data_IF_459636192203
#
_entry.id   IF_459636192203
#
_cell.length_a   1.000
_cell.length_b   1.000
_cell.length_c   1.000
_cell.angle_alpha   90.00
_cell.angle_beta   90.00
_cell.angle_gamma   90.00
#
_symmetry.space_group_name_H-M   'P 1'
#
loop_
_entity.id
_entity.type
_entity.pdbx_description
1 polymer ?
#
# COMPACT_ATOMS: atom_id res chain seq x y z
N UNK A 1 69.05 -5.76 0.20
CA UNK A 1 68.60 -5.20 -1.44
C UNK A 1 67.88 -5.77 -1.71
N UNK A 2 66.11 -4.97 -2.37
CA UNK A 2 66.59 -3.98 -2.34
C UNK A 2 65.57 -3.22 -2.13
N UNK A 3 65.41 -1.25 -1.69
CA UNK A 3 64.73 -0.89 -1.40
C UNK A 3 63.62 -0.22 -2.63
N UNK A 4 62.24 -0.03 -2.79
CA UNK A 4 61.15 0.40 -3.51
C UNK A 4 59.87 0.85 -2.93
N UNK A 5 60.04 2.36 -1.86
CA UNK A 5 59.83 3.36 -3.33
C UNK A 5 58.65 4.17 -3.11
N UNK A 6 58.08 4.76 -1.61
CA UNK A 6 57.14 5.35 -1.31
C UNK A 6 57.24 6.58 -1.92
N UNK A 7 56.01 6.90 -2.79
CA UNK A 7 56.01 8.49 -3.06
C UNK A 7 53.95 8.77 -3.10
N UNK A 8 54.04 9.13 -1.40
CA UNK A 8 52.79 9.60 -1.46
C UNK A 8 52.71 11.10 -1.91
N UNK A 9 52.26 11.83 -2.90
CA UNK A 9 52.08 12.63 -3.28
C UNK A 9 50.54 13.29 -2.81
N UNK A 10 51.24 13.94 -1.02
CA UNK A 10 50.02 14.36 -0.61
C UNK A 10 49.65 15.74 -1.37
N UNK A 11 48.48 15.79 -2.41
CA UNK A 11 47.87 16.75 -2.40
C UNK A 11 46.24 17.32 -1.60
N UNK A 12 47.52 18.48 -0.39
CA UNK A 12 46.45 18.88 0.44
C UNK A 12 45.86 19.93 -0.35
N UNK A 13 44.57 19.65 -0.72
CA UNK A 13 43.20 20.58 -1.37
C UNK A 13 43.29 20.99 -0.08
N UNK A 14 43.26 22.50 0.08
CA UNK A 14 42.53 23.45 1.03
C UNK A 14 41.47 23.69 0.29
N UNK A 15 40.14 23.19 1.01
CA UNK A 15 38.84 23.20 1.06
C UNK A 15 39.09 24.51 1.99
N UNK A 16 38.76 25.65 0.89
CA UNK A 16 39.04 27.33 1.46
C UNK A 16 37.57 27.29 2.19
N UNK A 17 37.18 27.05 3.45
CA UNK A 17 36.33 28.28 4.31
C UNK A 17 36.33 29.85 3.89
N UNK A 18 35.73 29.92 2.63
CA UNK A 18 36.20 31.57 2.22
C UNK A 18 34.73 32.29 2.51
N UNK A 19 34.62 32.70 4.08
CA UNK A 19 33.74 33.74 4.35
C UNK A 19 34.25 34.84 3.71
N UNK A 20 33.35 35.56 3.15
CA UNK A 20 34.15 37.49 2.77
C UNK A 20 34.94 37.63 1.20
N UNK A 21 33.97 37.75 0.35
CA UNK A 21 34.92 39.24 -0.35
C UNK A 21 35.34 38.72 -1.73
N UNK A 22 34.82 38.14 -2.81
CA UNK A 22 35.62 38.06 -3.73
C UNK A 22 33.77 37.73 -4.93
N UNK A 23 33.41 38.75 -5.27
CA UNK A 23 32.22 38.57 -6.23
C UNK A 23 33.03 37.91 -7.20
N UNK A 24 31.79 37.00 -8.43
CA UNK A 24 32.37 36.26 -9.43
C UNK A 24 33.18 37.60 -10.37
N UNK A 25 34.31 37.36 -10.99
CA UNK A 25 34.80 38.29 -11.73
C UNK A 25 34.51 37.62 -13.09
N UNK A 26 34.33 38.96 -14.08
CA UNK A 26 33.61 38.66 -15.25
C UNK A 26 34.66 38.05 -16.18
N UNK A 27 34.72 37.27 -17.15
CA UNK A 27 35.28 37.07 -18.25
C UNK A 27 35.37 37.93 -19.24
N UNK A 28 36.34 38.46 -19.98
CA UNK A 28 36.12 39.52 -21.08
C UNK A 28 34.97 39.65 -22.57
N UNK A 29 34.72 38.37 -22.60
CA UNK A 29 33.43 38.19 -23.66
C UNK A 29 32.02 38.46 -22.77
N UNK A 30 32.16 38.13 -21.45
CA UNK A 30 31.27 38.53 -20.62
C UNK A 30 30.54 40.04 -20.46
N UNK A 31 32.32 40.74 -20.35
CA UNK A 31 31.71 42.54 -20.28
C UNK A 31 31.41 43.02 -21.36
N UNK A 32 31.53 42.41 -22.80
CA UNK A 32 31.24 42.96 -24.25
C UNK A 32 29.71 42.93 -23.88
N UNK A 33 29.11 41.92 -23.25
CA UNK A 33 27.38 41.43 -22.98
C UNK A 33 27.12 42.34 -21.76
N UNK A 34 27.65 43.26 -21.16
CA UNK A 34 27.36 44.02 -20.31
C UNK A 34 26.86 45.28 -21.06
N UNK A 35 26.85 46.15 -21.90
CA UNK A 35 26.87 47.00 -23.21
C UNK A 35 25.01 46.40 -23.47
N UNK A 36 24.62 45.16 -23.88
CA UNK A 36 23.40 44.82 -23.98
C UNK A 36 22.61 44.70 -22.94
N UNK A 37 23.01 44.65 -21.69
CA UNK A 37 22.34 43.86 -20.68
C UNK A 37 20.74 45.12 -20.32
N UNK A 38 20.15 44.28 -20.38
CA UNK A 38 18.60 45.01 -20.04
C UNK A 38 17.82 44.47 -18.83
N UNK A 39 17.09 45.31 -18.09
CA UNK A 39 16.25 45.18 -16.77
C UNK A 39 15.22 43.67 -17.24
N UNK A 40 14.74 43.87 -18.53
CA UNK A 40 13.84 42.99 -18.59
C UNK A 40 14.40 41.55 -18.43
N UNK A 41 15.69 41.06 -18.93
CA UNK A 41 16.14 40.20 -18.85
C UNK A 41 16.10 39.68 -17.39
N UNK A 42 16.31 40.40 -16.54
CA UNK A 42 16.32 39.74 -14.98
C UNK A 42 14.51 39.40 -14.77
N UNK A 43 13.76 40.27 -15.37
CA UNK A 43 12.54 39.97 -14.95
C UNK A 43 12.01 38.88 -15.40
N UNK A 44 12.82 38.01 -16.82
CA UNK A 44 12.19 36.96 -17.15
C UNK A 44 13.37 35.87 -16.82
N UNK A 45 14.35 36.06 -16.05
CA UNK A 45 15.02 35.45 -15.59
C UNK A 45 13.95 34.72 -14.26
N UNK A 46 13.60 35.62 -13.71
CA UNK A 46 13.18 35.32 -12.13
C UNK A 46 11.51 34.85 -12.26
N UNK A 47 10.86 34.60 -13.68
CA UNK A 47 9.36 34.25 -13.76
C UNK A 47 10.23 32.75 -14.35
N UNK A 48 11.46 32.70 -15.19
CA UNK A 48 12.26 31.30 -15.38
C UNK A 48 12.12 30.55 -13.90
N UNK A 49 12.93 31.26 -13.03
CA UNK A 49 13.13 30.17 -11.77
C UNK A 49 11.50 29.97 -10.68
N UNK A 50 10.91 31.29 -10.96
CA UNK A 50 9.82 30.29 -10.19
C UNK A 50 8.73 29.44 -10.79
N UNK A 51 8.84 29.45 -12.20
CA UNK A 51 8.20 28.41 -13.02
C UNK A 51 9.50 27.09 -12.96
N UNK A 52 10.75 27.18 -12.34
CA UNK A 52 11.12 25.99 -12.04
C UNK A 52 10.97 25.57 -10.39
N UNK A 53 10.75 26.20 -9.94
CA UNK A 53 10.18 25.80 -8.27
C UNK A 53 9.07 24.76 -8.38
N UNK A 54 8.01 25.49 -8.77
CA UNK A 54 6.74 25.47 -8.84
C UNK A 54 5.84 24.73 -9.65
N UNK A 55 6.12 24.58 -11.58
CA UNK A 55 6.37 23.99 -12.20
C UNK A 55 6.74 22.82 -12.53
N UNK A 56 8.13 23.09 -12.43
CA UNK A 56 9.24 21.96 -13.33
C UNK A 56 9.39 21.31 -11.83
N UNK A 57 9.52 21.24 -10.59
CA UNK A 57 9.83 20.68 -9.27
C UNK A 57 11.24 20.88 -9.14
N UNK A 58 11.86 21.58 -9.73
CA UNK A 58 13.25 22.37 -9.21
C UNK A 58 13.61 21.51 -7.58
N UNK A 59 12.55 22.04 -6.86
CA UNK A 59 12.98 22.09 -5.20
C UNK A 59 12.96 20.57 -4.59
N UNK A 60 12.47 19.63 -5.47
CA UNK A 60 12.58 18.53 -5.24
C UNK A 60 14.10 18.04 -5.81
N UNK A 61 14.20 18.39 -7.15
CA UNK A 61 15.05 17.53 -7.92
C UNK A 61 16.98 18.13 -7.86
N UNK A 62 16.55 19.76 -7.31
CA UNK A 62 17.63 19.81 -7.24
C UNK A 62 17.87 21.61 -6.57
N UNK A 63 17.65 20.64 -5.31
CA UNK A 63 17.46 21.43 -3.96
C UNK A 63 18.47 23.04 -3.54
N UNK A 64 19.57 22.98 -4.17
CA UNK A 64 21.10 23.69 -3.86
C UNK A 64 21.09 24.88 -4.96
N UNK A 65 20.78 23.78 -6.10
CA UNK A 65 21.24 24.57 -7.60
C UNK A 65 19.96 25.91 -7.27
N UNK A 66 18.56 25.46 -7.57
CA UNK A 66 17.62 26.14 -7.47
C UNK A 66 17.39 27.49 -6.23
N UNK A 67 18.19 27.31 -5.37
CA UNK A 67 18.42 28.00 -4.04
C UNK A 67 19.29 28.89 -4.36
N UNK A 68 20.80 28.86 -5.09
CA UNK A 68 22.04 29.36 -5.39
C UNK A 68 21.39 29.99 -6.47
N UNK A 69 20.31 29.77 -7.29
CA UNK A 69 20.04 30.55 -8.66
C UNK A 69 18.84 31.82 -8.14
N UNK A 70 17.86 31.21 -7.07
CA UNK A 70 16.98 32.31 -6.37
C UNK A 70 17.82 33.67 -5.70
N UNK A 71 19.13 33.07 -4.59
CA UNK A 71 20.15 34.02 -4.14
C UNK A 71 20.46 35.16 -4.97
N UNK A 72 21.26 34.51 -5.98
CA UNK A 72 22.12 35.12 -7.19
C UNK A 72 20.87 36.48 -7.97
N UNK A 73 19.79 35.54 -8.37
CA UNK A 73 18.50 36.44 -8.80
C UNK A 73 17.71 37.76 -7.67
N UNK A 74 18.02 37.80 -6.58
CA UNK A 74 18.01 38.58 -5.16
C UNK A 74 19.04 39.91 -5.64
N UNK A 75 20.12 39.13 -5.32
CA UNK A 75 21.24 39.97 -5.58
C UNK A 75 21.54 40.71 -6.52
N UNK A 76 20.90 40.56 -8.35
CA UNK A 76 20.74 41.08 -9.24
C UNK A 76 19.89 41.92 -9.37
N UNK A 77 18.78 41.86 -8.15
CA UNK A 77 17.96 42.55 -8.67
C UNK A 77 18.00 44.15 -7.59
N UNK A 78 18.95 43.61 -6.52
CA UNK A 78 19.51 44.54 -5.71
C UNK A 78 20.78 45.55 -5.52
N UNK A 79 21.01 44.83 -6.31
CA UNK A 79 22.48 45.74 -6.79
C UNK A 79 22.53 46.87 -7.26
N UNK A 80 23.32 47.91 -6.81
CA UNK A 80 22.83 49.13 -8.02
C UNK A 80 24.00 49.35 -8.90
N UNK A 81 25.29 48.85 -8.69
CA UNK A 81 26.31 48.50 -9.93
C UNK A 81 25.85 47.67 -10.71
N UNK A 82 26.25 47.64 -11.93
CA UNK A 82 26.25 47.46 -13.30
C UNK A 82 26.46 45.98 -13.44
N UNK A 83 28.14 46.01 -13.07
CA UNK A 83 28.95 44.59 -13.55
C UNK A 83 28.80 44.07 -12.34
N UNK A 84 28.33 44.17 -11.25
CA UNK A 84 27.63 43.33 -9.97
C UNK A 84 26.63 42.57 -10.54
N UNK A 85 25.28 43.45 -10.98
CA UNK A 85 24.25 42.60 -11.21
C UNK A 85 24.49 42.15 -12.35
N UNK A 86 24.93 42.13 -13.14
CA UNK A 86 25.21 41.15 -14.71
C UNK A 86 26.03 39.67 -13.79
N UNK A 87 26.71 40.44 -12.82
CA UNK A 87 27.91 38.95 -12.74
C UNK A 87 26.82 38.15 -11.98
N UNK A 88 25.85 38.32 -11.08
CA UNK A 88 24.73 38.27 -10.24
C UNK A 88 23.74 37.02 -11.05
N UNK A 89 23.14 37.93 -12.23
CA UNK A 89 22.30 37.26 -13.29
C UNK A 89 22.94 36.24 -13.77
N UNK A 90 24.25 36.33 -14.25
CA UNK A 90 24.95 35.50 -14.94
C UNK A 90 25.11 33.88 -14.23
N UNK A 91 25.40 34.32 -12.83
CA UNK A 91 25.41 33.16 -12.24
C UNK A 91 24.06 32.69 -11.38
N UNK A 92 22.78 33.36 -11.29
CA UNK A 92 21.74 32.75 -11.14
C UNK A 92 21.09 32.32 -12.32
N UNK A 93 21.42 32.34 -13.56
CA UNK A 93 21.02 31.98 -14.81
C UNK A 93 22.42 30.48 -15.34
N UNK A 94 23.33 30.41 -15.12
CA UNK A 94 24.26 28.80 -14.46
C UNK A 94 23.58 28.30 -13.97
N UNK A 95 23.03 28.60 -12.56
CA UNK A 95 22.74 28.00 -11.24
C UNK A 95 21.46 27.08 -11.94
N UNK A 96 20.21 27.79 -11.97
CA UNK A 96 19.08 27.34 -13.03
C UNK A 96 19.48 26.81 -13.84
N UNK A 97 20.63 26.51 -15.36
CA UNK A 97 20.76 25.68 -16.12
C UNK A 97 21.25 24.18 -15.39
N UNK A 98 21.87 24.16 -14.30
CA UNK A 98 22.56 22.98 -13.14
C UNK A 98 21.39 22.46 -12.78
N UNK A 99 20.29 23.05 -12.18
CA UNK A 99 19.29 22.45 -11.85
C UNK A 99 18.14 21.51 -12.23
N UNK A 100 18.04 22.31 -13.97
CA UNK A 100 17.72 21.71 -15.02
C UNK A 100 18.50 20.16 -15.60
N UNK A 101 20.19 20.46 -15.52
CA UNK A 101 20.23 19.18 -15.80
C UNK A 101 20.78 18.09 -14.33
N UNK A 102 20.53 18.45 -13.31
CA UNK A 102 20.68 17.77 -12.47
C UNK A 102 19.45 17.11 -12.39
N UNK A 103 17.75 17.51 -12.32
CA UNK A 103 16.79 16.89 -12.23
C UNK A 103 16.74 16.00 -13.19
N UNK A 104 17.24 15.86 -14.92
CA UNK A 104 17.88 15.01 -15.86
C UNK A 104 18.48 13.67 -15.73
N UNK A 105 19.78 14.42 -14.44
CA UNK A 105 19.96 13.48 -14.17
C UNK A 105 19.99 12.60 -12.88
N UNK A 106 18.85 13.22 -12.45
CA UNK A 106 18.26 12.34 -10.96
C UNK A 106 17.44 11.16 -11.73
N UNK A 107 16.57 12.09 -12.34
CA UNK A 107 15.63 11.10 -13.54
C UNK A 107 15.62 10.09 -14.16
N UNK A 108 16.91 10.17 -14.49
CA UNK A 108 17.44 8.96 -14.90
C UNK A 108 18.35 7.64 -14.44
N UNK A 109 18.59 8.29 -13.12
CA UNK A 109 19.61 7.35 -12.77
C UNK A 109 19.07 7.07 -11.18
N UNK A 110 18.47 7.72 -10.81
CA UNK A 110 17.21 7.48 -9.07
C UNK A 110 15.75 6.54 -9.90
N UNK A 111 15.31 6.58 -10.92
CA UNK A 111 14.31 6.18 -11.44
C UNK A 111 13.52 4.88 -10.52
N UNK A 112 14.54 4.05 -10.80
CA UNK A 112 14.59 2.68 -10.04
C UNK A 112 13.73 2.70 -7.94
N UNK A 113 14.79 3.73 -7.44
CA UNK A 113 14.27 4.30 -6.32
C UNK A 113 12.75 5.12 -6.16
N UNK A 114 12.69 6.23 -7.08
CA UNK A 114 11.04 7.14 -7.40
C UNK A 114 10.29 5.65 -7.51
N UNK A 115 10.14 4.73 -8.30
CA UNK A 115 9.14 3.27 -8.08
C UNK A 115 9.43 2.96 -7.11
N UNK A 116 9.95 2.23 -6.33
CA UNK A 116 9.83 1.74 -5.06
C UNK A 116 9.61 2.68 -3.85
N UNK A 117 9.36 3.84 -4.10
CA UNK A 117 8.82 5.12 -2.88
C UNK A 117 7.46 5.56 -3.19
N UNK A 118 6.92 5.50 -4.61
CA UNK A 118 5.63 5.06 -4.90
C UNK A 118 4.85 4.04 -4.54
N UNK A 119 5.54 2.99 -4.48
CA UNK A 119 5.30 1.52 -4.32
C UNK A 119 4.91 1.88 -2.80
N UNK A 120 6.35 1.81 -2.12
CA UNK A 120 5.65 1.68 -0.45
C UNK A 120 4.81 3.04 0.23
N UNK A 121 4.63 4.10 -0.41
CA UNK A 121 3.22 5.16 -0.23
C UNK A 121 1.98 4.40 -0.86
N UNK A 122 2.00 3.52 -1.63
CA UNK A 122 1.03 2.74 -2.13
C UNK A 122 0.44 1.31 -1.49
N UNK A 123 1.77 1.62 -0.12
CA UNK A 123 1.53 0.20 0.70
C UNK A 123 0.90 0.94 2.23
N UNK A 124 0.97 2.66 2.37
CA UNK A 124 1.52 3.35 3.35
C UNK A 124 2.41 3.06 4.99
N UNK A 125 3.68 2.53 3.85
CA UNK A 125 5.14 2.40 4.42
C UNK A 125 5.06 3.42 5.84
N UNK A 126 4.63 4.87 5.08
CA UNK A 126 4.93 6.29 5.85
C UNK A 126 4.03 6.18 7.62
N UNK A 127 3.23 5.16 7.73
CA UNK A 127 2.28 5.07 8.63
C UNK A 127 2.66 3.59 9.48
N UNK A 128 2.75 2.28 8.99
CA UNK A 128 3.15 1.07 9.18
C UNK A 128 4.78 0.96 9.87
N UNK A 129 5.33 1.41 8.84
CA UNK A 129 6.75 1.27 9.50
C UNK A 129 7.83 2.60 9.05
N UNK A 130 7.31 3.77 9.82
CA UNK A 130 7.48 5.62 9.48
C UNK A 130 9.10 5.62 9.76
N UNK A 131 9.49 5.10 10.90
CA UNK A 131 11.18 5.17 11.09
C UNK A 131 11.92 5.12 10.06
N UNK A 132 11.55 4.02 9.60
CA UNK A 132 12.73 3.29 8.57
C UNK A 132 12.18 3.70 7.46
N UNK A 133 11.35 4.30 7.10
CA UNK A 133 10.82 5.19 5.77
C UNK A 133 11.54 6.17 5.72
N UNK A 134 11.07 7.35 6.74
CA UNK A 134 12.22 8.36 6.77
C UNK A 134 13.48 8.18 6.89
N UNK A 135 14.10 6.93 7.50
CA UNK A 135 15.74 6.74 7.08
C UNK A 135 16.01 6.61 5.91
N UNK A 136 15.04 5.48 5.13
CA UNK A 136 15.17 6.04 3.66
C UNK A 136 14.96 7.18 2.76
N UNK A 137 14.17 7.56 3.16
CA UNK A 137 13.70 9.48 3.02
C UNK A 137 15.00 10.17 2.79
N UNK A 138 15.67 10.28 3.94
CA UNK A 138 16.75 10.86 4.08
C UNK A 138 17.78 10.14 3.09
N UNK A 139 18.20 9.32 3.15
CA UNK A 139 19.58 8.83 2.56
C UNK A 139 18.67 9.05 1.02
N UNK A 140 17.70 9.13 0.84
CA UNK A 140 17.24 9.37 -0.91
C UNK A 140 17.17 10.67 -1.24
N UNK A 141 17.20 11.47 -0.28
CA UNK A 141 17.32 13.36 -0.54
C UNK A 141 18.92 13.61 -0.66
N UNK A 142 19.36 12.72 0.21
CA UNK A 142 20.95 12.85 0.35
C UNK A 142 21.64 12.79 -1.33
N UNK A 143 21.00 11.30 -1.67
CA UNK A 143 21.68 10.96 -3.03
C UNK A 143 21.19 12.33 -3.72
N UNK A 144 20.10 13.15 -3.77
CA UNK A 144 19.54 13.60 -4.63
C UNK A 144 20.14 15.26 -4.62
N UNK A 145 21.15 15.40 -3.41
CA UNK A 145 21.96 16.51 -2.84
C UNK A 145 23.34 16.20 -3.65
N UNK A 146 23.60 15.17 -3.31
CA UNK A 146 25.32 14.86 -4.18
C UNK A 146 24.81 14.44 -5.56
N UNK A 147 23.76 14.44 -5.83
CA UNK A 147 23.77 14.55 -7.64
C UNK A 147 23.77 16.29 -7.95
N UNK A 148 23.25 17.54 -7.24
CA UNK A 148 22.96 18.74 -7.10
C UNK A 148 24.54 19.27 -6.96
N UNK A 149 25.51 18.52 -6.54
CA UNK A 149 26.33 19.41 -5.78
C UNK A 149 27.34 18.79 -7.03
N UNK A 150 27.17 17.48 -8.18
CA UNK A 150 27.99 17.16 -9.30
C UNK A 150 28.94 16.33 -9.08
N UNK A 151 28.84 16.03 -7.86
CA UNK A 151 29.47 14.22 -7.29
C UNK A 151 28.36 13.35 -7.73
N UNK A 152 28.25 13.20 -9.09
CA UNK A 152 27.51 12.00 -9.73
C UNK A 152 28.12 10.90 -9.80
N UNK A 153 29.43 10.78 -9.62
CA UNK A 153 30.55 9.23 -8.94
C UNK A 153 29.93 8.78 -7.73
N UNK A 154 29.98 9.63 -6.75
CA UNK A 154 30.08 8.98 -5.33
C UNK A 154 28.43 8.58 -5.16
N UNK A 155 27.34 9.78 -5.67
CA UNK A 155 26.00 9.82 -5.87
C UNK A 155 25.63 8.22 -6.04
N UNK A 156 26.13 7.66 -7.11
CA UNK A 156 26.19 6.04 -7.69
C UNK A 156 26.83 5.20 -7.31
N UNK A 157 27.66 5.52 -6.59
CA UNK A 157 28.43 4.08 -5.38
C UNK A 157 27.41 4.54 -4.08
N UNK A 158 26.29 5.39 -3.39
CA UNK A 158 25.74 5.37 -2.38
C UNK A 158 24.41 4.82 -2.71
N UNK A 159 24.39 4.87 -3.94
CA UNK A 159 22.96 4.47 -4.88
C UNK A 159 22.73 3.08 -3.98
N UNK A 160 23.94 2.04 -4.01
CA UNK A 160 23.51 0.69 -4.18
C UNK A 160 23.21 0.21 -2.47
N UNK A 161 23.43 0.83 -1.66
CA UNK A 161 23.18 0.81 -0.15
C UNK A 161 21.82 1.40 -0.03
N UNK A 162 21.51 2.57 -0.46
CA UNK A 162 20.04 3.04 -0.40
C UNK A 162 19.04 2.02 -1.30
N UNK A 163 19.21 1.87 -2.31
CA UNK A 163 18.46 0.85 -3.38
C UNK A 163 18.28 -0.57 -2.11
N UNK A 164 19.33 -1.04 -1.33
CA UNK A 164 18.95 -2.49 -0.68
C UNK A 164 18.19 -2.18 0.64
N UNK A 165 18.38 -0.80 1.15
CA UNK A 165 17.63 -0.55 2.46
C UNK A 165 16.12 0.07 1.34
N UNK A 166 16.33 0.30 0.80
CA UNK A 166 14.79 0.48 0.14
C UNK A 166 13.87 -0.72 -0.39
N UNK A 167 14.93 -1.74 -1.40
CA UNK A 167 13.98 -2.72 -1.58
C UNK A 167 13.76 -4.15 -0.28
N UNK A 168 14.21 -3.91 1.14
CA UNK A 168 14.37 -4.28 2.25
C UNK A 168 13.06 -3.50 2.91
N UNK A 169 13.35 -2.93 3.21
CA UNK A 169 12.03 -1.99 3.69
C UNK A 169 10.48 -2.12 2.67
N UNK A 170 10.04 -2.14 1.47
CA UNK A 170 9.52 -2.31 0.68
C UNK A 170 8.85 -4.07 0.99
N UNK A 171 9.53 -4.84 0.73
CA UNK A 171 9.52 -5.84 1.61
C UNK A 171 9.10 -6.42 2.52
N UNK A 172 9.27 -5.86 3.74
CA UNK A 172 8.59 -6.04 5.04
C UNK A 172 7.45 -5.21 4.77
N UNK A 173 6.92 -4.05 4.43
CA UNK A 173 5.48 -3.90 3.86
C UNK A 173 5.31 -3.83 3.41
N UNK A 174 5.19 -4.57 2.46
CA UNK A 174 4.51 -5.92 2.14
C UNK A 174 3.85 -7.40 2.80
N UNK A 175 4.90 -7.73 3.46
CA UNK A 175 5.05 -8.98 4.64
C UNK A 175 4.05 -8.20 5.75
N UNK A 176 4.00 -7.25 5.86
CA UNK A 176 2.98 -6.45 7.10
C UNK A 176 1.80 -6.28 6.68
N UNK A 177 1.35 -5.59 5.36
CA UNK A 177 0.16 -5.83 4.95
C UNK A 177 -0.71 -6.73 4.61
N UNK A 178 0.55 -8.12 4.36
CA UNK A 178 -0.87 -9.17 4.28
C UNK A 178 -0.44 -10.22 5.20
N UNK A 179 0.22 -10.17 6.30
CA UNK A 179 0.70 -11.20 6.97
C UNK A 179 0.13 -10.75 8.45
N UNK A 180 0.13 -9.76 8.74
CA UNK A 180 0.32 -9.28 10.46
C UNK A 180 -0.90 -9.61 11.14
N UNK A 181 -1.76 -9.78 10.19
CA UNK A 181 -3.69 -10.55 11.08
C UNK A 181 -2.94 -11.59 11.88
N UNK A 182 -2.33 -12.90 10.78
CA UNK A 182 -1.58 -14.08 11.32
C UNK A 182 -0.73 -13.64 12.58
N UNK A 183 -0.27 -12.90 12.34
CA UNK A 183 1.38 -12.36 13.70
C UNK A 183 0.53 -11.84 14.49
N UNK A 184 -0.76 -11.17 14.36
CA UNK A 184 -1.27 -10.58 15.71
C UNK A 184 -2.08 -12.42 16.80
N UNK A 185 -2.62 -12.89 15.63
CA UNK A 185 -2.99 -14.07 16.20
C UNK A 185 -1.78 -14.73 17.18
N UNK A 186 -0.96 -15.06 16.42
CA UNK A 186 -0.06 -15.68 17.22
C UNK A 186 0.96 -15.68 18.42
N UNK A 187 0.92 -13.89 18.47
CA UNK A 187 1.23 -13.36 19.56
C UNK A 187 -0.03 -13.34 20.77
N UNK A 188 -1.15 -12.93 20.09
CA UNK A 188 -2.44 -13.14 21.86
C UNK A 188 -2.46 -14.93 21.68
N UNK A 189 -1.80 -15.76 20.86
CA UNK A 189 -2.30 -16.94 21.39
C UNK A 189 -1.10 -17.41 22.58
N UNK A 190 0.25 -16.67 22.41
CA UNK A 190 1.18 -16.74 23.40
C UNK A 190 0.40 -16.23 24.81
N UNK A 191 -0.26 -14.83 24.62
CA UNK A 191 -0.46 -14.14 25.58
C UNK A 191 -1.40 -14.74 26.67
N UNK A 192 -2.28 -15.24 26.10
CA UNK A 192 -3.64 -16.11 26.54
C UNK A 192 -3.61 -17.60 26.25
N UNK A 193 -1.73 -17.93 26.52
CA UNK A 193 -1.65 -19.43 26.56
C UNK A 193 -1.67 -20.40 26.45
N UNK A 194 -2.78 -20.16 24.92
CA UNK A 194 -3.60 -21.09 24.02
C UNK A 194 -2.20 -21.83 23.50
N UNK A 195 -1.06 -21.79 23.00
CA UNK A 195 -0.09 -22.17 22.67
C UNK A 195 0.06 -23.34 22.98
N UNK A 196 0.44 -22.93 24.89
CA UNK A 196 0.54 -24.76 25.45
C UNK A 196 -0.87 -25.91 25.51
N UNK A 197 -2.10 -25.35 24.93
CA UNK A 197 -3.14 -25.95 24.39
C UNK A 197 -2.84 -26.72 23.65
N UNK A 198 -2.59 -26.21 22.75
CA UNK A 198 -2.53 -27.10 21.04
C UNK A 198 -1.18 -26.58 20.65
N UNK A 199 0.33 -27.31 21.02
CA UNK A 199 1.52 -26.77 20.84
C UNK A 199 2.12 -27.27 19.37
N UNK A 200 1.49 -28.94 18.97
CA UNK A 200 1.83 -29.07 17.31
C UNK A 200 1.62 -28.35 16.71
N UNK A 201 -0.13 -27.83 16.61
CA UNK A 201 -0.50 -26.61 15.63
C UNK A 201 -0.25 -25.14 15.52
N UNK A 202 0.68 -24.57 16.80
CA UNK A 202 1.09 -23.56 16.92
C UNK A 202 2.90 -23.88 16.69
N UNK A 203 3.55 -24.47 16.73
CA UNK A 203 4.80 -24.81 16.32
C UNK A 203 4.61 -24.61 14.53
N UNK A 204 3.51 -25.43 13.94
CA UNK A 204 3.23 -25.37 12.65
C UNK A 204 3.46 -23.80 12.50
N UNK A 205 1.97 -23.33 12.43
CA UNK A 205 1.68 -21.91 12.33
C UNK A 205 2.70 -20.85 12.44
N UNK A 206 4.28 -21.26 13.33
CA UNK A 206 5.13 -20.23 13.42
C UNK A 206 6.39 -20.74 12.32
N UNK A 207 6.35 -21.45 11.99
CA UNK A 207 7.09 -21.89 10.83
C UNK A 207 6.55 -21.92 9.87
N UNK A 208 4.76 -21.94 9.19
CA UNK A 208 4.41 -21.50 8.33
C UNK A 208 4.63 -20.01 8.26
N UNK A 209 4.63 -18.86 9.39
CA UNK A 209 4.56 -17.69 8.99
C UNK A 209 5.75 -16.89 8.98
N UNK A 210 7.21 -18.03 8.87
CA UNK A 210 8.42 -17.42 9.15
C UNK A 210 8.80 -17.88 7.26
N UNK A 211 8.11 -18.93 6.84
CA UNK A 211 8.18 -19.28 5.69
C UNK A 211 7.32 -18.50 4.86
N UNK A 212 6.37 -17.92 5.05
CA UNK A 212 5.48 -16.73 4.20
C UNK A 212 6.13 -15.23 4.23
N UNK A 213 6.66 -15.02 5.51
CA UNK A 213 7.39 -13.73 5.43
C UNK A 213 8.44 -13.93 4.60
N UNK A 214 9.45 -14.78 4.59
CA UNK A 214 10.75 -14.50 3.85
C UNK A 214 10.27 -14.63 2.37
N UNK A 215 9.31 -15.48 2.01
CA UNK A 215 8.47 -16.06 0.56
C UNK A 215 8.23 -14.54 0.21
N UNK A 216 7.81 -13.62 0.82
CA UNK A 216 6.64 -12.64 0.66
C UNK A 216 7.82 -11.58 0.83
N UNK A 217 8.95 -12.09 1.06
CA UNK A 217 9.92 -10.77 1.09
C UNK A 217 10.71 -10.79 0.32
N UNK A 218 10.95 -12.05 -0.41
CA UNK A 218 12.57 -12.22 -1.16
C UNK A 218 11.07 -12.31 -2.95
N UNK A 219 9.86 -11.91 -3.11
CA UNK A 219 9.13 -12.27 -4.15
C UNK A 219 8.04 -10.76 -4.06
N UNK A 220 7.98 -9.69 -3.36
CA UNK A 220 7.21 -8.99 -2.66
C UNK A 220 5.95 -8.00 -4.08
N UNK A 221 6.41 -8.20 -5.94
CA UNK A 221 5.89 -7.94 -6.37
C UNK A 221 5.21 -9.13 -7.33
N UNK A 222 5.14 -10.50 -6.49
CA UNK A 222 4.47 -11.38 -7.03
C UNK A 222 3.38 -11.87 -6.56
N UNK A 223 2.20 -10.88 -6.85
CA UNK A 223 0.51 -10.35 -6.52
C UNK A 223 -0.09 -11.66 -5.66
N UNK A 224 -0.05 -12.59 -6.94
CA UNK A 224 -0.85 -14.41 -7.08
C UNK A 224 -0.45 -14.95 -5.96
N UNK A 225 1.11 -15.29 -5.38
CA UNK A 225 1.70 -15.70 -4.62
C UNK A 225 1.77 -15.21 -3.35
N UNK A 226 1.73 -13.45 -3.29
CA UNK A 226 1.34 -13.09 -2.06
C UNK A 226 -0.19 -13.08 -1.57
N UNK A 227 -0.82 -13.47 -2.41
CA UNK A 227 -2.58 -13.49 -1.76
C UNK A 227 -2.48 -15.18 -1.50
N UNK A 228 -1.94 -15.77 -2.30
CA UNK A 228 -2.07 -17.61 -1.88
C UNK A 228 -1.41 -17.80 -0.53
N UNK A 229 -0.22 -17.72 -0.50
CA UNK A 229 0.72 -17.56 0.57
C UNK A 229 0.11 -17.10 2.16
N UNK A 230 -0.65 -15.23 1.83
CA UNK A 230 -0.77 -14.57 2.86
C UNK A 230 -2.53 -15.46 3.37
N UNK A 231 -3.60 -16.10 2.39
CA UNK A 231 -4.35 -16.52 2.32
C UNK A 231 -4.37 -17.89 3.32
N UNK A 232 -3.83 -18.79 2.98
CA UNK A 232 -3.56 -19.98 3.31
C UNK A 232 -2.97 -19.84 4.95
N UNK A 233 -1.97 -18.83 5.39
CA UNK A 233 -1.46 -18.55 6.55
C UNK A 233 -2.56 -17.97 7.54
N UNK A 234 -2.96 -17.22 6.80
CA UNK A 234 -4.12 -16.30 7.77
C UNK A 234 -5.35 -17.19 8.01
N UNK A 235 -5.61 -18.20 7.23
CA UNK A 235 -6.86 -19.31 7.37
C UNK A 235 -6.16 -20.62 8.65
N UNK A 236 -5.20 -20.38 8.67
CA UNK A 236 -4.28 -21.48 9.27
C UNK A 236 -4.07 -20.87 11.07
N UNK A 237 -3.93 -20.01 10.81
CA UNK A 237 -3.96 -18.52 12.01
C UNK A 237 -5.18 -18.48 12.95
N UNK A 238 -6.23 -18.60 12.16
CA UNK A 238 -7.71 -18.77 12.63
C UNK A 238 -8.26 -19.89 12.95
N UNK A 239 -8.29 -20.79 12.51
CA UNK A 239 -8.04 -22.13 12.83
C UNK A 239 -7.30 -22.36 13.48
N UNK A 240 -5.73 -22.76 14.18
CA UNK A 240 -4.88 -23.09 15.42
C UNK A 240 -5.68 -22.10 16.44
N UNK A 241 -5.83 -20.37 16.41
CA UNK A 241 -6.35 -20.16 17.78
C UNK A 241 -8.09 -21.10 17.94
N UNK A 242 -8.65 -21.47 17.19
CA UNK A 242 -10.26 -21.19 17.06
C UNK A 242 -10.15 -22.92 17.96
N UNK A 243 -9.15 -23.90 17.51
CA UNK A 243 -8.58 -24.92 17.70
C UNK A 243 -8.30 -25.02 19.13
N UNK A 244 -7.26 -24.31 19.51
CA UNK A 244 -6.83 -23.68 21.13
C UNK A 244 -8.14 -23.63 21.98
N UNK A 245 -9.20 -22.61 21.76
CA UNK A 245 -10.04 -22.18 22.59
C UNK A 245 -11.19 -23.47 22.35
N UNK A 246 -10.77 -24.56 21.82
CA UNK A 246 -11.90 -25.31 21.45
C UNK A 246 -11.68 -26.76 22.71
N UNK A 247 -10.16 -26.65 22.66
CA UNK A 247 -9.82 -27.95 23.54
C UNK A 247 -9.69 -27.22 24.86
N UNK A 248 -9.82 -25.94 25.26
CA UNK A 248 -9.82 -24.88 26.77
C UNK A 248 -11.69 -25.62 26.72
N UNK A 249 -12.05 -25.51 26.06
CA UNK A 249 -13.74 -26.08 26.70
C UNK A 249 -13.79 -27.24 26.65
N UNK A 250 -13.13 -28.17 25.78
CA UNK A 250 -13.39 -29.40 26.12
C UNK A 250 -12.39 -29.87 27.76
N UNK A 251 -11.78 -29.48 27.80
CA UNK A 251 -10.68 -30.20 29.39
C UNK A 251 -11.41 -29.27 30.53
N UNK A 252 -12.53 -28.60 29.88
CA UNK A 252 -13.57 -27.35 30.98
C UNK A 252 -14.24 -28.36 31.27
N UNK A 253 -14.77 -28.99 30.28
CA UNK A 253 -16.33 -29.72 30.22
C UNK A 253 -16.24 -30.62 31.83
N UNK A 254 -17.37 -30.51 32.76
CA UNK A 254 -17.64 -32.03 33.27
C UNK A 254 -18.08 -33.12 33.17
N UNK A 255 -17.29 -34.00 33.47
CA UNK A 255 -17.74 -35.73 33.14
C UNK A 255 -19.05 -35.92 32.90
N UNK A 256 -20.13 -35.48 33.91
CA UNK A 256 -21.30 -35.49 33.43
C UNK A 256 -21.66 -35.01 32.56
N UNK A 257 -21.46 -33.78 31.89
CA UNK A 257 -21.94 -33.21 30.53
C UNK A 257 -21.26 -33.24 29.22
N UNK A 258 -20.48 -34.79 29.53
CA UNK A 258 -19.96 -35.05 28.00
C UNK A 258 -21.16 -35.63 27.28
N UNK A 259 -21.87 -36.24 27.76
CA UNK A 259 -22.80 -37.31 26.88
C UNK A 259 -23.87 -36.04 26.28
N UNK A 260 -24.15 -34.78 26.76
CA UNK A 260 -24.90 -33.68 26.63
C UNK A 260 -23.94 -32.95 25.16
N UNK A 261 -22.61 -32.85 25.35
CA UNK A 261 -21.78 -32.74 24.80
C UNK A 261 -21.79 -33.11 23.49
N UNK A 262 -21.62 -34.72 23.84
CA UNK A 262 -21.17 -35.49 22.35
C UNK A 262 -22.82 -35.29 21.87
N UNK A 263 -23.88 -35.38 22.05
CA UNK A 263 -25.32 -35.36 21.71
C UNK A 263 -25.86 -34.39 20.84
N UNK A 264 -25.10 -32.94 21.36
CA UNK A 264 -25.41 -32.10 20.17
C UNK A 264 -24.56 -31.68 19.53
N UNK A 265 -23.36 -32.42 19.46
CA UNK A 265 -22.17 -32.53 18.11
C UNK A 265 -22.82 -33.48 17.07
N UNK A 266 -23.60 -34.78 17.96
CA UNK A 266 -24.32 -36.05 16.88
C UNK A 266 -25.84 -34.79 16.46
N UNK A 267 -26.47 -34.22 17.23
CA UNK A 267 -27.48 -33.94 16.25
C UNK A 267 -27.32 -32.34 15.28
N UNK A 268 -26.34 -31.71 15.65
CA UNK A 268 -25.43 -31.12 15.09
C UNK A 268 -25.49 -31.49 13.21
N UNK A 269 -24.53 -32.63 13.17
CA UNK A 269 -24.11 -33.21 12.04
C UNK A 269 -25.32 -33.76 11.95
N UNK A 270 -26.86 -34.06 12.42
CA UNK A 270 -27.84 -34.91 12.15
C UNK A 270 -28.36 -33.75 11.42
N UNK A 271 -28.54 -32.76 11.75
CA UNK A 271 -29.51 -31.22 11.31
C UNK A 271 -28.54 -30.80 9.39
N UNK A 272 -27.25 -31.03 9.70
CA UNK A 272 -26.92 -30.88 8.08
C UNK A 272 -26.89 -31.81 7.27
N UNK A 273 -27.62 -32.84 7.37
CA UNK A 273 -28.58 -33.19 6.76
C UNK A 273 -30.03 -33.57 6.45
N UNK A 274 -30.45 -32.63 7.25
CA UNK A 274 -31.97 -32.27 6.62
C UNK A 274 -32.45 -32.10 5.51
N UNK A 275 -31.60 -31.35 4.70
CA UNK A 275 -31.96 -30.62 3.26
C UNK A 275 -32.97 -32.07 2.25
N UNK A 276 -32.37 -33.40 2.46
CA UNK A 276 -32.07 -34.65 1.12
C UNK A 276 -33.18 -35.70 1.07
N UNK A 277 -34.36 -35.59 2.25
CA UNK A 277 -35.30 -36.72 2.46
C UNK A 277 -34.17 -38.11 2.38
N UNK A 278 -32.49 -38.63 3.25
CA UNK A 278 -31.66 -39.05 3.57
C UNK A 278 -32.06 -40.13 4.55
N UNK A 279 -31.70 -41.47 4.72
CA UNK A 279 -31.37 -42.22 6.06
C UNK A 279 -30.88 -41.55 6.67
N UNK A 280 -31.17 -41.15 8.29
CA UNK A 280 -30.89 -41.09 9.27
C UNK A 280 -29.82 -41.19 9.73
N UNK A 281 -28.54 -40.30 9.98
CA UNK A 281 -27.26 -40.30 10.16
C UNK A 281 -26.39 -40.50 11.54
N UNK A 282 -28.11 -39.80 12.23
CA UNK A 282 -27.58 -40.22 13.71
C UNK A 282 -27.00 -40.77 14.43
N UNK A 283 -27.37 -42.36 14.61
CA UNK A 283 -26.41 -43.86 14.93
C UNK A 283 -25.31 -43.55 14.15
N UNK A 284 -24.53 -42.62 13.46
CA UNK A 284 -23.70 -43.05 13.27
C UNK A 284 -22.11 -42.44 14.11
N UNK A 285 -20.86 -42.81 13.66
CA UNK A 285 -19.65 -41.99 14.78
C UNK A 285 -19.66 -41.02 13.94
N UNK A 286 -18.95 -40.15 14.64
CA UNK A 286 -19.10 -38.89 14.02
C UNK A 286 -17.95 -39.03 13.17
N UNK A 287 -17.03 -39.55 12.71
CA UNK A 287 -16.11 -39.83 11.86
C UNK A 287 -16.87 -40.59 10.53
N UNK A 288 -17.81 -41.43 11.02
CA UNK A 288 -19.03 -42.34 10.03
C UNK A 288 -19.89 -41.29 9.43
N UNK A 289 -20.36 -40.13 10.03
CA UNK A 289 -21.02 -38.84 9.53
C UNK A 289 -20.24 -38.07 8.79
N UNK A 290 -18.96 -37.87 9.36
CA UNK A 290 -17.94 -37.27 8.19
C UNK A 290 -17.55 -37.55 6.60
N UNK A 291 -17.81 -39.24 6.87
CA UNK A 291 -17.15 -40.12 5.68
C UNK A 291 -18.80 -39.81 4.70
N UNK A 292 -19.42 -39.83 5.25
CA UNK A 292 -21.35 -39.69 4.95
C UNK A 292 -21.19 -38.41 4.31
N UNK A 293 -21.10 -37.38 4.33
CA UNK A 293 -21.21 -36.31 4.15
C UNK A 293 -20.12 -35.77 2.51
N UNK A 294 -18.85 -36.75 3.07
CA UNK A 294 -18.14 -36.26 1.83
C UNK A 294 -18.57 -36.92 1.11
N UNK A 295 -19.20 -38.11 0.99
CA UNK A 295 -19.33 -39.02 -0.06
C UNK A 295 -20.56 -38.64 -0.68
N UNK A 296 -21.92 -38.02 0.01
CA UNK A 296 -22.81 -37.27 -0.63
C UNK A 296 -22.24 -35.36 -1.42
N UNK A 297 -21.45 -34.97 -0.94
CA UNK A 297 -20.82 -33.91 -1.74
C UNK A 297 -20.41 -33.94 -2.78
N UNK A 298 -19.44 -35.37 -2.73
CA UNK A 298 -19.24 -35.91 -3.98
C UNK A 298 -20.31 -36.26 -5.00
N UNK A 299 -21.21 -36.96 -4.42
CA UNK A 299 -22.36 -37.15 -5.44
C UNK A 299 -23.42 -36.23 -6.01
N UNK A 300 -23.19 -35.15 -5.17
CA UNK A 300 -23.95 -33.83 -5.67
C UNK A 300 -23.20 -33.29 -6.60
N UNK A 301 -22.04 -33.07 -6.36
CA UNK A 301 -21.15 -32.10 -7.22
C UNK A 301 -20.97 -33.00 -8.97
N UNK A 302 -21.17 -34.27 -8.80
CA UNK A 302 -21.33 -35.33 -9.74
C UNK A 302 -22.45 -35.23 -10.68
N UNK A 303 -24.19 -34.83 -10.05
CA UNK A 303 -25.08 -34.58 -10.70
C UNK A 303 -25.17 -33.37 -11.15
N UNK A 304 -24.20 -32.17 -10.74
CA UNK A 304 -24.73 -30.91 -10.69
C UNK A 304 -23.80 -30.96 -12.30
N UNK A 305 -22.50 -31.46 -12.01
CA UNK A 305 -22.05 -31.48 -13.82
C UNK A 305 -22.62 -32.53 -14.61
N UNK A 306 -23.18 -33.40 -14.41
CA UNK A 306 -24.79 -34.18 -15.47
C UNK A 306 -25.26 -33.74 -15.73
N UNK A 307 -26.34 -33.02 -15.04
CA UNK A 307 -27.29 -32.14 -15.34
C UNK A 307 -26.96 -30.90 -16.71
N UNK A 308 -25.48 -29.73 -15.67
CA UNK A 308 -24.95 -29.19 -16.96
C UNK A 308 -24.75 -29.43 -17.76
N UNK A 309 -23.80 -30.93 -18.24
CA UNK A 309 -23.65 -31.22 -19.37
C UNK A 309 -25.13 -31.98 -20.51
N UNK A 310 -25.67 -32.36 -19.84
CA UNK A 310 -27.34 -32.50 -20.55
C UNK A 310 -28.15 -31.29 -20.78
N UNK A 311 -27.49 -30.21 -20.37
CA UNK A 311 -28.55 -28.74 -21.22
C UNK A 311 -27.77 -28.31 -22.20
N UNK A 312 -26.40 -28.63 -22.16
CA UNK A 312 -25.64 -28.38 -23.32
C UNK A 312 -26.02 -29.41 -24.43
N UNK A 313 -26.40 -30.48 -24.26
CA UNK A 313 -27.05 -31.37 -25.14
C UNK A 313 -28.33 -31.02 -25.85
N UNK A 314 -28.93 -30.60 -25.26
CA UNK A 314 -30.18 -30.15 -25.76
C UNK A 314 -30.62 -29.36 -26.63
N UNK A 315 -29.68 -28.17 -26.60
CA UNK A 315 -29.21 -26.70 -27.31
C UNK A 315 -28.48 -27.14 -28.44
N UNK A 316 -28.30 -28.14 -28.66
CA UNK A 316 -27.27 -28.50 -30.01
C UNK A 316 -28.61 -29.48 -30.58
N UNK A 317 -29.43 -30.00 -30.07
CA UNK A 317 -30.48 -31.01 -30.91
C UNK A 317 -31.59 -30.24 -31.64
N UNK A 318 -31.75 -29.01 -30.87
CA UNK A 318 -32.90 -27.82 -31.30
C UNK A 318 -32.34 -26.89 -32.44
N UNK A 319 -30.91 -27.04 -32.76
CA UNK A 319 -30.65 -26.14 -34.16
C UNK A 319 -30.53 -26.66 -35.53
N UNK A 320 -30.87 -28.24 -35.74
CA UNK A 320 -30.96 -28.68 -36.55
C UNK A 320 -31.85 -29.20 -37.44
N UNK A 321 -33.63 -28.66 -37.24
CA UNK A 321 -34.43 -29.09 -38.83
C UNK A 321 -35.01 -27.45 -38.98
N UNK A 322 -34.81 -27.20 -40.01
CA UNK A 322 -35.12 -26.01 -40.66
C UNK A 322 -35.77 -26.43 -41.77
N UNK A 323 -37.16 -26.20 -41.69
CA UNK A 323 -38.56 -25.98 -42.18
C UNK A 323 -38.98 -27.31 -43.52
N UNK A 324 -40.35 -27.53 -43.70
CA UNK A 324 -41.43 -26.36 -44.27
C UNK A 324 -42.73 -27.44 -44.12
N UNK A 325 -43.61 -26.62 -44.78
CA UNK A 325 -45.07 -26.31 -44.15
C UNK A 325 -46.55 -26.83 -44.61
N UNK A 326 -47.74 -27.27 -44.16
CA UNK A 326 -48.89 -27.30 -44.61
C UNK A 326 -50.16 -27.30 -43.27
N UNK A 327 -50.92 -25.91 -43.73
CA UNK A 327 -52.29 -25.43 -44.04
C UNK A 327 -53.08 -26.37 -43.31
N UNK A 328 -53.85 -25.13 -42.41
CA UNK A 328 -55.08 -25.62 -41.83
C UNK A 328 -56.60 -26.05 -42.66
N UNK A 329 -57.47 -26.37 -41.65
CA UNK A 329 -58.90 -25.76 -41.86
C UNK A 329 -59.36 -26.09 -39.94
N UNK A 330 -59.69 -25.20 -39.66
CA UNK A 330 -61.47 -24.63 -39.74
C UNK A 330 -62.97 -25.86 -39.08
N UNK A 331 -63.40 -25.76 -38.09
CA UNK A 331 -64.98 -24.89 -37.91
C UNK A 331 -65.41 -25.21 -36.43
N UNK A 332 -65.96 -23.84 -36.52
CA UNK A 332 -67.36 -23.56 -35.69
C UNK A 332 -67.70 -24.10 -34.35
N UNK A 333 -68.55 -23.59 -33.41
CA UNK A 333 -69.26 -22.65 -33.17
C UNK A 333 -69.70 -22.51 -31.87
N UNK A 334 -70.29 -20.94 -31.34
CA UNK A 334 -71.12 -20.93 -30.59
C UNK A 334 -71.27 -21.14 -29.31
N UNK A 335 -71.63 -20.31 -27.86
CA UNK A 335 -72.21 -19.33 -27.99
C UNK A 335 -72.51 -18.34 -26.54
N UNK A 336 -72.76 -17.35 -26.41
CA UNK A 336 -73.91 -16.84 -25.22
C UNK A 336 -73.25 -17.14 -23.62
N UNK A 337 -73.21 -15.73 -22.75
CA UNK A 337 -73.72 -14.58 -22.89
C UNK A 337 -72.69 -14.15 -21.57
N UNK A 338 -72.08 -12.85 -21.39
CA UNK A 338 -72.55 -11.39 -20.86
C UNK A 338 -72.20 -11.60 -19.32
N UNK A 339 -71.53 -10.73 -18.34
CA UNK A 339 -71.38 -9.24 -18.06
C UNK A 339 -70.22 -8.66 -17.59
N UNK A 340 -69.22 -8.08 -17.93
CA UNK A 340 -69.24 -7.02 -17.48
C UNK A 340 -69.29 -6.44 -15.73
N UNK A 341 -68.58 -5.47 -15.35
CA UNK A 341 -67.77 -4.44 -15.21
C UNK A 341 -67.36 -4.63 -13.94
N UNK A 342 -65.63 -3.84 -14.44
CA UNK A 342 -65.28 -2.46 -14.28
C UNK A 342 -65.60 -2.09 -13.14
N UNK A 343 -64.40 -1.11 -12.22
CA UNK A 343 -63.46 -0.16 -13.08
C UNK A 343 -62.22 -0.14 -11.82
N UNK A 344 -61.00 0.30 -12.52
CA UNK A 344 -59.81 1.25 -11.76
C UNK A 344 -60.09 1.17 -9.91
N UNK A 345 -58.81 2.23 -9.65
CA UNK A 345 -57.51 2.78 -9.86
C UNK A 345 -57.01 3.70 -9.17
N UNK A 346 -55.39 3.59 -8.41
CA UNK A 346 -55.12 4.72 -8.30
C UNK A 346 -54.28 5.28 -6.84
N UNK A 347 -52.87 5.37 -7.15
CA UNK A 347 -52.02 6.27 -5.81
C UNK A 347 -52.32 5.99 -4.67
N UNK A 348 -51.07 5.77 -4.68
CA UNK A 348 -49.67 6.26 -4.13
C UNK A 348 -49.51 7.04 -2.77
N UNK A 349 -48.42 7.35 -2.18
CA UNK A 349 -47.86 7.69 -0.85
C UNK A 349 -47.86 6.81 0.18
N UNK A 350 -47.10 6.77 1.47
CA UNK A 350 -45.65 7.52 1.49
C UNK A 350 -45.70 7.29 3.30
N UNK A 351 -43.94 6.59 3.36
CA UNK A 351 -43.74 6.96 5.01
C UNK A 351 -42.36 6.65 5.05
N UNK A 352 -41.58 7.78 4.74
CA UNK A 352 -40.27 8.32 5.46
C UNK A 352 -40.38 7.75 6.81
N UNK A 353 -39.65 7.42 7.97
CA UNK A 353 -38.82 7.59 9.45
C UNK A 353 -37.80 8.13 9.63
N UNK A 354 -37.79 9.18 9.77
CA UNK A 354 -36.58 9.79 10.75
C UNK A 354 -36.48 9.37 11.66
N UNK A 355 -35.25 10.04 12.84
CA UNK A 355 -35.01 9.84 14.25
C UNK A 355 -34.09 8.47 14.48
N UNK A 356 -32.84 9.46 15.11
CA UNK A 356 -32.21 10.46 15.89
C UNK A 356 -30.46 10.20 16.00
N UNK A 357 -30.00 11.30 16.01
CA UNK A 357 -28.45 11.30 16.42
C UNK A 357 -28.81 11.71 18.11
N UNK A 358 -27.78 11.05 18.71
CA UNK A 358 -27.22 11.91 19.99
C UNK A 358 -26.54 12.87 20.02
N UNK A 359 -26.37 13.80 21.01
CA UNK A 359 -25.64 15.05 21.46
C UNK A 359 -24.37 14.71 22.13
N UNK A 360 -23.37 15.88 21.55
CA UNK A 360 -22.03 16.01 22.78
C UNK A 360 -22.05 16.20 24.01
N UNK A 361 -21.19 16.00 24.41
CA UNK A 361 -20.68 16.15 26.02
C UNK A 361 -19.33 16.53 25.75
N UNK A 362 -18.69 17.82 26.12
CA UNK A 362 -17.71 18.45 26.24
C UNK A 362 -17.27 18.47 27.78
N UNK A 363 -16.02 17.76 27.96
CA UNK A 363 -15.11 17.65 29.35
C UNK A 363 -14.28 19.34 29.13
N UNK A 364 -14.55 20.15 29.76
CA UNK A 364 -13.44 20.86 29.92
C UNK A 364 -12.69 20.54 31.20
N UNK A 365 -11.34 21.10 31.14
CA UNK A 365 -10.47 20.47 32.53
C UNK A 365 -9.89 21.55 32.52
N UNK A 366 -10.22 22.82 33.84
CA UNK A 366 -9.56 23.69 34.33
C UNK A 366 -7.54 23.60 34.51
N UNK A 367 -7.01 24.93 34.22
CA UNK A 367 -5.54 24.75 34.38
C UNK A 367 -5.82 25.51 36.07
N UNK A 368 -4.78 25.46 36.57
CA UNK A 368 -5.00 26.02 37.94
C UNK A 368 -3.15 26.78 37.08
N UNK A 369 -3.69 28.35 37.03
CA UNK A 369 -2.84 29.23 37.50
C UNK A 369 -2.72 28.96 39.45
N UNK A 370 -1.78 29.97 39.96
CA UNK A 370 -1.80 30.29 41.24
C UNK A 370 -0.13 30.69 40.82
N UNK A 371 0.10 31.94 41.72
CA UNK A 371 0.93 33.21 41.81
C UNK A 371 1.54 32.21 43.33
N UNK A 372 3.09 33.00 43.09
CA UNK A 372 3.53 34.12 43.73
C UNK A 372 4.66 33.72 44.49
N UNK A 373 5.59 34.25 44.90
CA UNK A 373 6.14 35.54 45.59
C UNK A 373 7.82 34.74 46.40
N UNK A 374 8.55 35.43 46.34
CA UNK A 374 10.07 35.76 46.92
C UNK A 374 11.09 34.91 47.07
N UNK A 375 12.45 35.29 46.52
CA UNK A 375 13.23 35.91 46.97
C UNK A 375 13.95 35.50 48.36
N UNK A 376 15.60 35.34 48.35
CA UNK A 376 16.17 35.84 48.62
C UNK A 376 17.79 35.31 48.55
N UNK A 377 18.70 35.86 48.14
CA UNK A 377 20.31 35.52 48.68
C UNK A 377 21.46 34.16 48.03
N UNK A 378 22.37 34.23 47.09
CA UNK A 378 23.20 35.51 46.49
C UNK A 378 23.78 35.89 45.43
#
# INVERSE_FOLDING_TARGET
MKLMGLSFTAAVMLVGLSGCGMGPTLTPAEMQKIKSFDAAQITTLGDAIHKGMNQDELLFYAPISIAQAKEDYENALSSEDKEEKMASYLAAKKELANAYETKKLVKKYLSDLAQLDNKMKALNTQEILASRYNDFKDDYNDLIKTFDEGEVSDALEDKKEVMTTAKDLYGDAVVYRNINKAKSIIQKMSDDDLDEVVPKHYEKLEKLYEQARLKIKREPDNKAMVKSVSKELNEYAQYTETLARDVVKLKSIDPEDYENYLDKIHHEFASLNQNEKLESILPLSIEEKINYLKKHKNQVAEKTQSLEKKETTVEEEKSATIVTPAVVPVVEETAVNKTQTEETSKVEDSNTVEEAAPEQEAVVVETPVEKGISQLQE
#
